data_IF_564556486193
#
_entry.id   IF_564556486193
#
_cell.length_a   1.000
_cell.length_b   1.000
_cell.length_c   1.000
_cell.angle_alpha   90.00
_cell.angle_beta   90.00
_cell.angle_gamma   90.00
#
_symmetry.space_group_name_H-M   'P 1'
#
loop_
_entity.id
_entity.type
_entity.pdbx_description
1 polymer ?
#
# COMPACT_ATOMS: atom_id res chain seq x y z
N UNK A 1 -37.07 1.92 -70.10
CA UNK A 1 -37.26 3.56 -69.10
C UNK A 1 -37.80 3.01 -68.03
N UNK A 2 -36.88 3.34 -66.98
CA UNK A 2 -36.87 4.83 -66.39
C UNK A 2 -38.07 4.90 -65.45
N UNK A 3 -38.02 4.92 -64.09
CA UNK A 3 -37.99 5.53 -63.16
C UNK A 3 -37.75 4.75 -61.39
N UNK A 4 -37.04 5.13 -60.77
CA UNK A 4 -36.29 5.79 -59.39
C UNK A 4 -37.10 6.03 -58.87
N UNK A 5 -36.69 5.12 -57.35
CA UNK A 5 -37.20 5.21 -56.45
C UNK A 5 -38.29 6.20 -55.42
N UNK A 6 -38.66 5.45 -54.68
CA UNK A 6 -39.76 6.20 -53.51
C UNK A 6 -39.68 5.29 -52.62
N UNK A 7 -38.69 5.61 -51.54
CA UNK A 7 -38.54 5.05 -50.09
C UNK A 7 -39.80 4.59 -49.41
N UNK A 8 -39.93 3.59 -48.88
CA UNK A 8 -40.34 3.05 -47.33
C UNK A 8 -40.62 1.76 -47.09
N UNK A 9 -39.76 0.83 -46.17
CA UNK A 9 -40.29 0.66 -45.03
C UNK A 9 -39.13 -0.07 -44.10
N UNK A 10 -39.21 0.66 -43.21
CA UNK A 10 -38.51 0.32 -41.87
C UNK A 10 -39.53 -0.87 -41.03
N UNK A 11 -38.13 -1.99 -40.68
CA UNK A 11 -38.12 -2.14 -39.47
C UNK A 11 -37.52 -4.23 -39.31
N UNK A 12 -37.14 -3.62 -38.46
CA UNK A 12 -36.93 -5.33 -37.79
C UNK A 12 -36.10 -6.45 -37.72
N UNK A 13 -34.43 -5.55 -37.47
CA UNK A 13 -33.14 -7.05 -37.01
C UNK A 13 -32.72 -6.20 -36.24
N UNK A 14 -32.91 -5.65 -34.78
CA UNK A 14 -32.35 -5.98 -33.96
C UNK A 14 -31.99 -7.48 -33.39
N UNK A 15 -31.25 -8.22 -34.07
CA UNK A 15 -30.71 -9.40 -33.56
C UNK A 15 -29.04 -9.22 -32.97
N UNK A 16 -29.76 -9.69 -31.44
CA UNK A 16 -28.65 -9.41 -30.46
C UNK A 16 -26.87 -10.17 -31.24
N UNK A 17 -26.30 -8.60 -30.20
CA UNK A 17 -24.75 -8.75 -30.45
C UNK A 17 -24.39 -7.91 -29.25
N UNK A 18 -24.95 -8.23 -27.99
CA UNK A 18 -23.97 -7.68 -27.14
C UNK A 18 -22.43 -8.55 -26.75
N UNK A 19 -21.42 -8.46 -27.38
CA UNK A 19 -20.42 -8.47 -27.36
C UNK A 19 -19.73 -7.37 -25.89
N UNK A 20 -19.67 -8.42 -25.01
CA UNK A 20 -18.86 -7.88 -24.02
C UNK A 20 -17.58 -7.73 -24.01
N UNK A 21 -17.31 -6.70 -24.64
CA UNK A 21 -15.86 -6.26 -24.92
C UNK A 21 -15.23 -6.21 -23.52
N UNK A 22 -14.25 -7.15 -23.11
CA UNK A 22 -13.61 -6.92 -21.46
C UNK A 22 -13.44 -5.98 -21.70
N UNK A 23 -13.10 -4.32 -20.82
CA UNK A 23 -12.34 -3.64 -21.45
C UNK A 23 -10.84 -4.04 -21.16
N UNK A 24 -10.01 -3.49 -22.02
CA UNK A 24 -8.40 -4.12 -22.78
C UNK A 24 -7.58 -3.08 -21.38
N UNK A 25 -7.22 -3.55 -20.78
CA UNK A 25 -6.32 -3.44 -19.57
C UNK A 25 -5.48 -2.00 -19.96
N UNK A 26 -5.69 -0.70 -19.62
CA UNK A 26 -4.92 0.71 -20.49
C UNK A 26 -3.32 -0.32 -20.04
N UNK A 27 -2.46 -0.35 -21.98
CA UNK A 27 -1.20 -0.67 -21.90
C UNK A 27 -0.37 0.18 -21.67
N UNK A 28 -0.57 1.47 -20.70
CA UNK A 28 -0.10 2.88 -20.32
C UNK A 28 -1.04 3.32 -19.65
N UNK A 29 -0.62 3.54 -17.97
CA UNK A 29 -1.04 4.61 -17.27
C UNK A 29 -0.66 6.14 -17.55
N UNK A 30 -1.33 7.07 -17.94
CA UNK A 30 -1.21 8.74 -17.68
C UNK A 30 -0.58 8.74 -16.41
N UNK A 31 0.54 9.08 -16.12
CA UNK A 31 0.89 9.62 -14.29
C UNK A 31 -0.12 10.91 -14.07
N UNK A 32 0.24 11.56 -14.56
CA UNK A 32 0.09 12.92 -15.44
C UNK A 32 -1.62 12.91 -14.96
N UNK A 33 -3.05 12.05 -15.38
CA UNK A 33 -3.53 12.05 -15.30
C UNK A 33 -3.86 11.62 -13.85
N UNK A 34 -3.71 11.10 -13.18
CA UNK A 34 -3.54 11.01 -11.53
C UNK A 34 -3.26 11.89 -10.66
N UNK A 35 -2.48 12.81 -11.10
CA UNK A 35 -1.76 13.49 -10.54
C UNK A 35 -2.88 15.16 -10.34
N UNK A 36 -4.30 14.55 -9.78
CA UNK A 36 -4.40 15.58 -9.16
C UNK A 36 -3.79 16.37 -7.70
N UNK A 37 -3.32 17.13 -8.05
CA UNK A 37 -2.41 18.31 -7.04
C UNK A 37 -3.39 17.80 -5.79
N UNK A 38 -3.05 17.21 -4.51
CA UNK A 38 -3.51 17.45 -3.42
C UNK A 38 -2.98 18.50 -2.46
N UNK A 39 -2.81 19.70 -2.48
CA UNK A 39 -2.38 21.26 -2.33
C UNK A 39 -2.15 21.09 -0.81
N UNK A 40 -2.63 20.43 0.30
CA UNK A 40 -3.01 20.44 1.25
C UNK A 40 -2.85 19.23 2.02
N UNK A 41 -1.79 18.43 2.36
CA UNK A 41 -2.06 16.90 2.94
C UNK A 41 -1.37 16.98 4.48
N UNK A 42 -1.49 17.35 5.52
CA UNK A 42 -1.76 17.12 6.83
C UNK A 42 -1.13 15.87 7.08
N UNK A 43 -0.20 15.35 7.45
CA UNK A 43 0.05 14.15 7.75
C UNK A 43 0.52 14.31 9.17
N UNK A 44 -0.24 13.04 10.13
CA UNK A 44 -0.17 13.13 11.02
C UNK A 44 1.23 12.34 11.87
N UNK A 45 1.50 12.80 13.12
CA UNK A 45 2.92 12.40 13.62
C UNK A 45 2.41 11.75 14.05
N UNK A 46 3.54 10.26 14.27
CA UNK A 46 2.77 8.93 15.15
C UNK A 46 2.11 9.15 16.47
N UNK A 47 2.55 10.10 17.30
CA UNK A 47 2.37 10.65 18.47
C UNK A 47 0.62 11.25 18.59
N UNK A 48 0.65 11.86 17.38
CA UNK A 48 -0.90 12.13 17.81
C UNK A 48 -1.94 11.48 17.39
N UNK A 49 -1.59 9.92 16.27
CA UNK A 49 -1.99 8.86 15.90
C UNK A 49 -1.90 8.00 17.23
N UNK A 50 -1.37 8.01 18.19
CA UNK A 50 -1.53 7.39 19.15
C UNK A 50 -2.06 7.75 20.02
N UNK A 51 -2.51 8.95 20.38
CA UNK A 51 -2.64 9.64 21.22
C UNK A 51 -4.51 10.20 20.47
N UNK A 52 -4.50 10.01 19.40
CA UNK A 52 -6.45 9.92 18.73
C UNK A 52 -6.82 8.59 19.12
N UNK A 53 -6.15 7.39 19.08
CA UNK A 53 -6.79 6.67 19.13
C UNK A 53 -7.07 5.70 21.10
N UNK A 54 -6.39 6.48 21.44
CA UNK A 54 -6.39 6.27 23.30
C UNK A 54 -7.57 7.56 23.48
N UNK A 55 -8.19 8.00 22.62
CA UNK A 55 -9.39 9.25 22.89
C UNK A 55 -10.42 8.29 22.73
N UNK A 56 -10.39 7.29 22.00
CA UNK A 56 -11.52 6.20 21.55
C UNK A 56 -11.62 5.07 22.49
N UNK A 57 -10.85 4.89 23.35
CA UNK A 57 -10.61 4.34 24.69
C UNK A 57 -9.11 3.48 24.86
N UNK A 58 -9.06 2.87 25.87
CA UNK A 58 -7.69 2.60 26.24
C UNK A 58 -7.18 1.04 25.46
N UNK A 59 -5.93 1.26 24.35
CA UNK A 59 -5.35 0.55 23.58
C UNK A 59 -4.36 -0.82 24.62
N UNK A 60 -5.21 -1.55 24.06
CA UNK A 60 -3.78 -2.65 25.14
C UNK A 60 -2.91 -2.63 23.89
N UNK A 61 -2.13 -2.25 23.61
CA UNK A 61 -0.62 -2.21 22.89
C UNK A 61 -0.29 -3.32 22.45
N UNK A 62 -0.19 -4.11 24.11
CA UNK A 62 0.94 -5.63 24.36
C UNK A 62 0.18 -6.38 22.94
N UNK A 63 -1.25 -6.77 22.81
CA UNK A 63 -1.89 -7.27 22.35
C UNK A 63 -1.61 -6.89 20.80
N UNK A 64 -1.50 -5.87 20.30
CA UNK A 64 -1.08 -5.60 18.99
C UNK A 64 0.95 -5.45 18.42
N UNK A 65 1.51 -6.25 19.42
CA UNK A 65 3.06 -6.43 19.53
C UNK A 65 2.73 -7.65 18.45
N UNK A 66 3.18 -7.23 17.48
CA UNK A 66 3.48 -8.77 16.04
C UNK A 66 4.48 -9.71 16.76
N UNK A 67 3.97 -11.18 17.20
CA UNK A 67 5.03 -12.13 17.76
C UNK A 67 5.68 -13.27 16.32
N UNK A 68 5.34 -12.75 15.33
CA UNK A 68 5.73 -13.26 13.86
C UNK A 68 6.95 -12.39 13.30
N UNK A 69 8.55 -13.17 12.90
CA UNK A 69 9.42 -11.94 12.59
C UNK A 69 8.93 -11.55 11.13
N UNK A 70 7.67 -12.68 10.55
CA UNK A 70 7.69 -12.12 9.08
C UNK A 70 8.75 -12.99 8.14
N UNK A 71 8.49 -13.27 6.93
CA UNK A 71 8.85 -13.80 5.80
C UNK A 71 10.75 -13.23 5.85
N UNK A 72 11.44 -14.37 5.59
CA UNK A 72 13.29 -13.77 5.03
C UNK A 72 12.90 -14.01 3.57
N UNK A 73 14.09 -12.87 3.34
CA UNK A 73 13.84 -12.69 1.97
C UNK A 73 15.71 -12.10 1.54
N UNK A 74 16.06 -12.40 0.13
CA UNK A 74 17.29 -12.22 -0.14
C UNK A 74 17.67 -11.35 -1.12
N UNK A 75 16.48 -10.59 -1.35
CA UNK A 75 16.28 -9.40 -2.42
C UNK A 75 16.71 -8.21 -1.79
N UNK A 76 17.44 -7.22 -2.21
CA UNK A 76 17.74 -5.72 -1.66
C UNK A 76 16.33 -5.36 -1.18
N UNK A 77 15.69 -5.05 -2.13
CA UNK A 77 14.22 -4.31 -2.31
C UNK A 77 13.13 -4.84 -1.36
N UNK A 78 13.46 -5.93 -1.49
CA UNK A 78 12.33 -6.91 -0.44
C UNK A 78 12.46 -6.47 1.42
N UNK A 79 14.17 -6.99 1.28
CA UNK A 79 14.86 -6.49 2.92
C UNK A 79 14.27 -4.99 3.18
N UNK A 80 14.84 -3.92 2.20
CA UNK A 80 14.37 -2.66 2.73
C UNK A 80 12.75 -2.46 2.85
N UNK A 81 11.97 -3.07 2.26
CA UNK A 81 10.46 -3.05 2.58
C UNK A 81 10.05 -3.58 3.70
N UNK A 82 10.81 -4.63 4.09
CA UNK A 82 10.65 -5.26 5.67
C UNK A 82 11.16 -4.44 6.55
N UNK A 83 12.20 -3.88 6.30
CA UNK A 83 12.91 -3.00 7.39
C UNK A 83 12.00 -2.32 8.08
N UNK A 84 11.45 -1.68 6.75
CA UNK A 84 10.13 -0.51 7.22
C UNK A 84 9.31 -1.06 7.64
N UNK A 85 8.69 -2.06 7.85
CA UNK A 85 7.98 -2.55 8.85
C UNK A 85 8.29 -3.05 9.96
N UNK A 86 9.14 -3.77 10.17
CA UNK A 86 10.08 -3.62 11.85
C UNK A 86 10.49 -2.66 12.18
N UNK A 87 10.69 -0.99 11.49
CA UNK A 87 10.91 -0.17 12.22
C UNK A 87 9.66 0.22 12.65
N UNK A 88 8.59 -0.38 11.95
CA UNK A 88 7.63 0.26 12.85
C UNK A 88 6.44 -0.81 13.74
N UNK A 89 7.05 -1.91 14.00
CA UNK A 89 6.26 -2.88 14.58
C UNK A 89 7.68 -2.22 16.49
N UNK A 90 8.58 -1.68 16.11
CA UNK A 90 9.65 -0.93 17.11
C UNK A 90 8.63 0.13 17.92
N UNK A 91 7.80 0.69 17.14
CA UNK A 91 6.88 1.71 17.76
C UNK A 91 5.74 1.44 18.52
N UNK A 92 5.23 0.02 18.39
CA UNK A 92 3.91 -0.62 18.62
C UNK A 92 4.66 -1.46 20.19
N UNK A 93 5.62 -1.44 19.94
CA UNK A 93 6.45 -2.26 20.72
C UNK A 93 6.70 -1.00 22.56
N UNK A 94 7.58 -0.12 21.65
CA UNK A 94 7.51 1.02 22.49
C UNK A 94 5.93 1.53 23.65
N UNK A 95 5.19 1.48 22.90
CA UNK A 95 4.05 1.89 23.33
C UNK A 95 3.82 0.85 24.33
N UNK A 96 3.58 -0.32 23.61
CA UNK A 96 3.34 -1.29 25.08
C UNK A 96 4.16 -1.64 26.10
N UNK A 97 5.28 -0.52 26.62
CA UNK A 97 6.46 -0.59 27.34
C UNK A 97 7.37 -1.86 27.22
N UNK A 98 7.64 -2.72 26.34
CA UNK A 98 8.28 -3.92 26.27
C UNK A 98 9.53 -3.85 25.96
N UNK A 99 10.28 -3.59 26.91
CA UNK A 99 11.63 -3.19 26.84
C UNK A 99 12.02 -4.22 25.63
N UNK A 100 11.90 -5.82 25.94
CA UNK A 100 12.60 -6.78 25.53
C UNK A 100 12.36 -7.27 24.51
N UNK A 101 11.19 -7.06 23.72
CA UNK A 101 10.20 -6.91 22.44
C UNK A 101 11.54 -5.33 21.81
N UNK A 102 11.68 -4.35 22.07
CA UNK A 102 12.52 -3.31 21.91
C UNK A 102 13.60 -3.58 21.19
N UNK A 103 14.30 -4.40 22.13
CA UNK A 103 15.64 -4.98 22.18
C UNK A 103 15.95 -6.05 20.80
N UNK A 104 15.23 -6.78 20.57
CA UNK A 104 14.62 -7.88 19.81
C UNK A 104 14.56 -7.31 17.99
N UNK A 105 13.99 -6.25 18.45
CA UNK A 105 13.25 -5.32 17.16
C UNK A 105 14.58 -4.37 17.05
N UNK A 106 15.51 -4.15 17.74
CA UNK A 106 16.56 -3.11 17.54
C UNK A 106 17.72 -3.82 16.73
N UNK A 107 17.63 -5.58 17.09
CA UNK A 107 18.85 -6.43 16.90
C UNK A 107 18.23 -6.68 15.21
N UNK A 108 17.19 -6.66 15.22
CA UNK A 108 16.80 -7.26 14.17
C UNK A 108 16.23 -6.41 12.89
N UNK A 109 16.56 -4.93 12.93
CA UNK A 109 16.97 -3.64 12.54
C UNK A 109 18.13 -3.87 12.02
N UNK A 110 19.03 -3.68 13.09
CA UNK A 110 20.73 -4.00 12.97
C UNK A 110 21.11 -5.44 11.37
N UNK A 111 20.54 -6.29 11.87
CA UNK A 111 20.38 -7.63 10.92
C UNK A 111 20.26 -7.27 9.36
N UNK A 112 18.76 -6.86 9.30
CA UNK A 112 18.27 -6.21 7.55
C UNK A 112 19.07 -4.73 7.01
N UNK A 113 19.37 -3.94 8.10
CA UNK A 113 20.29 -2.66 7.51
C UNK A 113 21.73 -3.77 6.91
N UNK A 114 22.44 -4.47 7.68
CA UNK A 114 23.36 -5.22 6.61
C UNK A 114 23.03 -5.93 5.43
N UNK A 115 21.99 -6.40 5.24
CA UNK A 115 21.12 -6.81 4.45
C UNK A 115 21.21 -6.12 2.78
N UNK A 116 21.06 -4.68 3.40
CA UNK A 116 20.63 -3.68 2.69
C UNK A 116 21.62 -2.99 2.31
N UNK A 117 23.48 -2.71 3.06
CA UNK A 117 24.26 -2.37 2.71
C UNK A 117 24.70 -1.31 3.48
N UNK A 118 24.00 -0.88 4.35
CA UNK A 118 23.50 0.75 5.42
C UNK A 118 24.08 0.13 6.50
N UNK A 119 24.32 -1.14 7.07
CA UNK A 119 25.15 -1.61 8.12
C UNK A 119 25.59 -0.07 9.11
N UNK A 120 26.80 0.04 8.40
CA UNK A 120 27.81 1.00 8.62
C UNK A 120 27.00 2.27 9.16
N UNK A 121 26.66 2.56 8.23
CA UNK A 121 25.70 4.06 8.88
C UNK A 121 25.38 3.99 9.30
N UNK A 122 24.84 3.19 10.54
CA UNK A 122 23.63 3.40 11.11
C UNK A 122 24.63 2.53 12.66
N UNK A 123 25.23 2.25 12.65
CA UNK A 123 26.52 1.71 13.98
C UNK A 123 27.60 2.53 14.19
N UNK A 124 27.95 3.31 15.35
CA UNK A 124 29.30 4.09 15.91
C UNK A 124 30.54 3.34 14.92
#
# INVERSE_FOLDING_TARGET
MIHRHLKLIVAGACGFGLCAHGAQAPQHININQLSTTVEDVVVPLPNEIFGALNKLGAVNWKEHVRSDKGPNFTERPRIALLLGTVIADGFIAVQAEDAPTVKDIGQRVLALSKGIGVGNSITP
#
